data_IF_868326317524
#
_entry.id   IF_868326317524
#
_cell.length_a   1.000
_cell.length_b   1.000
_cell.length_c   1.000
_cell.angle_alpha   90.00
_cell.angle_beta   90.00
_cell.angle_gamma   90.00
#
_symmetry.space_group_name_H-M   'P 1'
#
loop_
_entity.id
_entity.type
_entity.pdbx_description
1 polymer ?
#
# COMPACT_ATOMS: atom_id res chain seq x y z
N UNK A 1 0.01 24.87 -2.10
CA UNK A 1 0.19 24.53 -0.59
C UNK A 1 -0.17 23.41 -0.64
N UNK A 2 -1.67 22.69 -0.28
CA UNK A 2 -1.65 21.05 -0.70
C UNK A 2 -1.41 20.73 -1.49
N UNK A 3 -1.35 21.09 -2.64
CA UNK A 3 -0.37 20.31 -3.73
C UNK A 3 1.17 20.15 -3.96
N UNK A 4 1.92 21.09 -2.98
CA UNK A 4 2.69 20.39 -2.63
C UNK A 4 3.50 19.88 -1.62
N UNK A 5 2.59 19.90 -0.56
CA UNK A 5 2.62 18.49 0.32
C UNK A 5 2.32 17.67 0.12
N UNK A 6 1.04 16.95 -0.87
CA UNK A 6 0.96 16.13 -1.46
C UNK A 6 2.17 15.41 -2.44
N UNK A 7 2.84 16.32 -3.07
CA UNK A 7 3.99 15.86 -3.91
C UNK A 7 5.10 15.35 -2.66
N UNK A 8 4.84 15.70 -1.68
CA UNK A 8 5.76 15.50 -0.90
C UNK A 8 5.48 13.98 -0.31
N UNK A 9 4.35 13.52 -0.05
CA UNK A 9 4.31 12.83 0.45
C UNK A 9 3.77 11.59 -0.77
N UNK A 10 3.82 12.15 -2.06
CA UNK A 10 3.66 10.91 -3.23
C UNK A 10 5.63 10.23 -3.02
N UNK A 11 6.16 11.29 -3.22
CA UNK A 11 7.53 11.15 -2.94
C UNK A 11 8.24 10.21 -2.20
N UNK A 12 7.85 10.59 -0.53
CA UNK A 12 8.30 9.63 0.31
C UNK A 12 7.86 8.09 0.46
N UNK A 13 6.13 7.87 -0.04
CA UNK A 13 5.70 7.07 -0.69
C UNK A 13 6.26 6.18 -1.76
N UNK A 14 6.65 6.66 -2.73
CA UNK A 14 7.71 5.78 -3.53
C UNK A 14 9.09 5.67 -3.36
N UNK A 15 9.49 6.44 -2.18
CA UNK A 15 10.59 6.26 -2.10
C UNK A 15 10.77 4.83 -0.93
N UNK A 16 9.75 4.85 -0.06
CA UNK A 16 9.51 3.91 1.14
C UNK A 16 9.55 2.84 0.24
N UNK A 17 8.49 2.63 -1.03
CA UNK A 17 8.06 1.35 -1.50
C UNK A 17 9.37 1.11 -2.11
N UNK A 18 10.48 1.82 -2.60
CA UNK A 18 11.45 1.25 -3.45
C UNK A 18 12.35 0.58 -2.20
N UNK A 19 12.34 1.10 -1.43
CA UNK A 19 13.47 0.60 -0.03
C UNK A 19 12.75 -0.83 0.72
N UNK A 20 11.43 -0.81 0.67
CA UNK A 20 11.10 -1.96 1.17
C UNK A 20 10.85 -3.20 -0.10
N UNK A 21 10.87 -2.91 -1.30
CA UNK A 21 11.08 -3.62 -2.42
C UNK A 21 12.63 -4.35 -2.40
N UNK A 22 13.26 -3.43 -2.16
CA UNK A 22 14.79 -4.17 -1.69
C UNK A 22 15.36 -4.58 -0.74
N UNK A 23 14.30 -4.53 0.27
CA UNK A 23 14.24 -5.02 1.78
C UNK A 23 13.87 -6.71 1.29
N UNK A 24 12.86 -6.58 0.59
CA UNK A 24 11.80 -7.81 -0.07
C UNK A 24 12.93 -8.69 -0.86
N UNK A 25 13.63 -8.06 -2.13
CA UNK A 25 14.50 -8.55 -2.45
C UNK A 25 16.09 -9.18 -2.29
N UNK A 26 16.42 -8.48 -1.57
CA UNK A 26 17.27 -9.10 -0.43
C UNK A 26 17.02 -10.34 0.77
N UNK A 27 15.96 -10.12 0.97
CA UNK A 27 15.53 -11.19 1.91
C UNK A 27 15.11 -12.47 0.74
N UNK A 28 14.39 -12.48 0.00
CA UNK A 28 14.48 -13.44 -1.00
C UNK A 28 15.65 -13.73 -1.62
N UNK A 29 16.67 -13.46 -2.00
CA UNK A 29 18.31 -13.48 -2.19
C UNK A 29 18.58 -14.44 -1.52
N UNK A 30 18.39 -14.09 -0.29
CA UNK A 30 18.94 -14.63 1.26
C UNK A 30 17.97 -16.15 1.38
N UNK A 31 16.74 -16.40 0.71
CA UNK A 31 16.21 -17.84 0.63
C UNK A 31 16.66 -17.93 -0.49
N UNK A 32 17.47 -18.20 -1.49
CA UNK A 32 17.78 -18.85 -2.91
C UNK A 32 18.98 -19.71 -2.41
N UNK A 33 18.67 -21.42 -2.02
CA UNK A 33 19.75 -21.70 -1.34
C UNK A 33 20.38 -22.47 -2.76
N UNK A 34 19.71 -22.36 -3.81
CA UNK A 34 20.70 -22.70 -5.07
C UNK A 34 22.08 -22.96 -5.52
N UNK A 35 22.74 -21.58 -4.83
CA UNK A 35 24.04 -21.63 -4.91
C UNK A 35 24.90 -22.25 -4.41
N UNK A 36 26.23 -22.71 -5.31
CA UNK A 36 27.25 -23.30 -4.61
C UNK A 36 27.66 -22.83 -3.33
N UNK A 37 27.80 -21.38 -2.89
CA UNK A 37 28.36 -20.77 -2.15
C UNK A 37 27.08 -20.35 -1.06
N UNK A 38 26.22 -21.16 -1.35
CA UNK A 38 25.73 -20.58 -0.10
C UNK A 38 26.01 -20.54 1.50
N UNK A 39 26.03 -19.48 2.14
CA UNK A 39 26.42 -19.12 3.46
C UNK A 39 24.97 -18.79 4.54
N UNK A 40 24.76 -19.14 5.20
CA UNK A 40 23.71 -19.09 5.89
C UNK A 40 23.33 -17.56 6.52
N UNK A 41 22.42 -16.96 6.16
CA UNK A 41 22.35 -15.34 7.04
C UNK A 41 22.58 -15.24 8.50
N UNK A 42 23.22 -14.23 8.96
CA UNK A 42 23.52 -14.33 10.65
C UNK A 42 22.42 -14.45 11.11
N UNK A 43 22.55 -15.51 12.14
CA UNK A 43 21.40 -14.66 13.39
C UNK A 43 20.78 -14.18 14.00
N UNK A 44 21.62 -13.05 13.87
CA UNK A 44 21.46 -11.57 14.41
C UNK A 44 21.81 -10.56 13.71
N UNK A 45 21.32 -9.64 13.40
CA UNK A 45 22.39 -8.57 12.48
C UNK A 45 21.52 -7.73 11.83
N UNK A 46 21.63 -6.56 10.78
CA UNK A 46 20.85 -6.04 9.81
C UNK A 46 21.10 -7.24 8.01
N UNK A 47 21.30 -8.03 8.23
CA UNK A 47 21.32 -8.93 7.44
C UNK A 47 21.14 -10.34 7.80
N UNK A 48 20.40 -10.66 9.16
CA UNK A 48 18.79 -11.33 9.08
C UNK A 48 18.25 -11.62 8.60
N UNK A 49 17.82 -12.51 8.35
CA UNK A 49 16.30 -12.82 8.26
C UNK A 49 15.01 -11.60 8.84
N UNK A 50 15.43 -12.23 10.26
CA UNK A 50 14.34 -11.74 11.08
C UNK A 50 14.63 -10.56 11.24
N UNK A 51 15.56 -9.82 11.17
CA UNK A 51 15.63 -8.09 11.35
C UNK A 51 15.23 -7.38 9.68
N UNK A 52 15.53 -8.45 8.24
CA UNK A 52 14.97 -7.99 7.10
C UNK A 52 13.50 -7.70 7.27
N UNK A 53 12.82 -9.00 7.77
CA UNK A 53 11.52 -9.00 8.03
C UNK A 53 10.85 -8.17 8.48
N UNK A 54 11.74 -7.28 9.89
CA UNK A 54 11.16 -6.07 11.02
C UNK A 54 11.61 -5.01 9.66
N UNK A 55 12.58 -4.77 9.41
CA UNK A 55 12.39 -3.70 8.48
C UNK A 55 11.32 -3.53 7.29
N UNK A 56 11.30 -4.50 6.64
CA UNK A 56 10.21 -4.68 5.82
C UNK A 56 8.70 -4.31 6.75
N UNK A 57 8.44 -4.76 7.40
CA UNK A 57 7.16 -4.40 8.46
C UNK A 57 7.15 -3.70 9.00
N UNK A 58 8.48 -2.16 9.06
CA UNK A 58 8.80 -0.79 9.71
C UNK A 58 7.88 -0.03 8.40
N UNK A 59 8.47 -0.67 7.25
CA UNK A 59 8.55 0.11 5.95
C UNK A 59 6.83 0.12 5.70
N UNK A 60 6.10 -1.32 5.80
CA UNK A 60 4.79 -1.09 5.67
C UNK A 60 3.79 -0.30 6.40
N UNK A 61 4.45 -0.04 7.73
CA UNK A 61 3.45 0.41 8.57
C UNK A 61 3.79 2.37 8.23
N UNK A 62 4.58 2.55 7.66
CA UNK A 62 5.18 3.90 7.07
C UNK A 62 4.16 4.47 6.04
N UNK A 63 4.12 3.11 5.11
CA UNK A 63 3.60 3.29 4.10
C UNK A 63 2.17 3.38 4.24
N UNK A 64 1.28 2.94 4.99
CA UNK A 64 0.11 2.97 5.69
C UNK A 64 -0.13 4.30 6.28
N UNK A 65 0.29 5.00 7.12
CA UNK A 65 0.64 6.33 7.14
C UNK A 65 0.62 7.36 6.01
N UNK A 66 1.40 7.28 5.50
CA UNK A 66 1.68 7.78 4.10
C UNK A 66 0.53 7.89 3.49
N UNK A 67 -0.06 6.67 3.17
CA UNK A 67 -1.71 6.30 2.40
C UNK A 67 -2.48 7.03 3.03
N UNK A 68 -2.71 7.04 4.65
CA UNK A 68 -3.39 8.03 5.37
C UNK A 68 -3.01 9.59 5.17
N UNK A 69 -1.99 10.09 5.18
CA UNK A 69 -1.63 11.59 4.77
C UNK A 69 -2.63 12.01 3.12
N UNK A 70 -2.08 10.99 2.89
CA UNK A 70 -2.19 11.27 1.43
C UNK A 70 -4.04 11.38 1.13
N UNK A 71 -4.86 10.84 1.95
CA UNK A 71 -5.90 10.62 1.94
C UNK A 71 -6.77 11.57 2.47
N UNK A 72 -5.70 12.18 3.63
CA UNK A 72 -6.44 13.47 4.38
C UNK A 72 -6.17 14.46 3.35
N UNK A 73 -4.86 14.90 2.81
CA UNK A 73 -4.55 15.85 1.68
C UNK A 73 -5.53 15.82 0.36
N UNK A 74 -5.58 14.58 -0.12
CA UNK A 74 -6.75 14.39 -1.29
C UNK A 74 -8.00 14.87 -0.80
N UNK A 75 -8.60 15.11 0.46
CA UNK A 75 -9.95 15.52 0.14
C UNK A 75 -9.99 17.02 0.39
N UNK A 76 -8.74 17.80 0.52
CA UNK A 76 -8.86 19.79 -0.02
C UNK A 76 -8.10 20.08 -1.25
N UNK A 77 -8.17 18.80 -2.16
CA UNK A 77 -7.60 19.16 -3.36
C UNK A 77 -9.05 19.65 -4.16
N UNK A 78 -8.68 20.91 -4.62
CA UNK A 78 -9.48 21.49 -5.85
C UNK A 78 -8.97 21.90 -6.99
N UNK A 79 -8.94 21.64 -8.51
CA UNK A 79 -10.88 21.03 -8.66
C UNK A 79 -11.47 19.25 -8.19
N UNK A 80 -12.58 19.00 -8.61
CA UNK A 80 -12.57 17.85 -8.41
C UNK A 80 -11.96 16.59 -9.18
N UNK A 81 -11.93 17.37 -10.40
CA UNK A 81 -11.10 16.60 -11.73
C UNK A 81 -10.05 15.83 -11.23
N UNK A 82 -9.11 17.12 -10.40
CA UNK A 82 -7.59 16.84 -9.95
C UNK A 82 -7.69 15.74 -8.24
N UNK A 83 -8.58 15.85 -7.83
CA UNK A 83 -9.10 14.85 -6.25
C UNK A 83 -9.37 13.78 -6.95
N UNK A 84 -10.39 13.28 -8.06
CA UNK A 84 -10.69 12.18 -8.77
C UNK A 84 -9.48 11.34 -9.59
N UNK A 85 -8.43 11.85 -9.21
CA UNK A 85 -6.71 11.33 -10.13
C UNK A 85 -6.07 11.02 -9.02
N UNK A 86 -5.95 11.88 -7.89
CA UNK A 86 -5.32 11.51 -6.59
C UNK A 86 -6.10 10.38 -5.79
N UNK A 87 -7.41 9.99 -5.77
CA UNK A 87 -8.00 9.20 -5.32
C UNK A 87 -7.80 8.23 -6.19
N UNK A 88 -7.74 8.06 -7.36
CA UNK A 88 -7.61 6.71 -8.31
C UNK A 88 -5.78 6.40 -8.17
N UNK A 89 -4.85 7.01 -7.47
CA UNK A 89 -3.63 6.70 -7.64
C UNK A 89 -3.35 6.27 -5.99
N UNK A 90 -4.58 6.56 -4.92
CA UNK A 90 -4.13 6.20 -3.53
C UNK A 90 -4.97 4.67 -3.77
N UNK A 91 -5.79 4.57 -4.63
CA UNK A 91 -6.02 2.93 -4.58
C UNK A 91 -5.50 2.63 -5.40
N UNK A 92 -4.25 2.50 -6.21
CA UNK A 92 -3.22 2.15 -6.50
C UNK A 92 -2.29 2.02 -5.38
N UNK A 93 -1.91 3.11 -4.73
CA UNK A 93 -0.25 2.43 -3.48
C UNK A 93 -1.43 1.64 -2.43
N UNK A 94 -2.53 1.64 -1.93
CA UNK A 94 -3.29 0.60 -1.29
C UNK A 94 -2.89 -0.85 -1.96
N UNK A 95 -3.41 -0.70 -3.43
CA UNK A 95 -2.94 -2.33 -3.86
C UNK A 95 -1.56 -2.91 -4.04
N UNK A 96 -0.65 -1.80 -4.35
CA UNK A 96 0.79 -2.29 -3.91
C UNK A 96 1.13 -2.34 -2.47
N UNK A 97 0.28 -1.54 -1.71
CA UNK A 97 0.76 -1.85 0.10
C UNK A 97 0.32 -3.64 -0.04
N UNK A 98 -1.18 -4.20 -0.36
CA UNK A 98 -1.60 -5.11 -0.12
C UNK A 98 -0.57 -6.26 -0.56
N UNK A 99 -0.13 -5.92 -1.73
CA UNK A 99 1.02 -6.76 -2.07
C UNK A 99 2.16 -7.03 -1.78
N UNK A 100 2.73 -6.28 -1.06
CA UNK A 100 3.86 -6.30 -0.63
C UNK A 100 3.42 -7.05 1.03
N UNK A 101 2.67 -6.62 1.70
CA UNK A 101 2.12 -7.04 2.74
C UNK A 101 1.91 -8.82 2.99
N UNK A 102 1.49 -9.21 1.36
CA UNK A 102 1.37 -10.37 1.28
C UNK A 102 2.64 -11.18 0.81
N UNK A 103 3.41 -10.53 0.23
CA UNK A 103 4.94 -10.73 0.25
C UNK A 103 5.79 -11.07 1.54
N UNK A 104 5.70 -10.26 2.14
CA UNK A 104 6.26 -10.24 3.58
C UNK A 104 5.90 -11.72 4.58
N UNK A 105 4.47 -12.07 4.46
CA UNK A 105 3.85 -13.02 5.04
C UNK A 105 4.48 -14.28 4.51
N UNK A 106 4.88 -14.28 3.08
CA UNK A 106 5.48 -15.42 2.41
C UNK A 106 6.90 -15.41 2.74
N UNK A 107 7.60 -14.32 2.80
CA UNK A 107 9.09 -14.43 3.04
C UNK A 107 9.33 -14.15 4.64
N UNK A 108 8.45 -14.29 5.18
CA UNK A 108 8.20 -14.69 7.18
C UNK A 108 8.19 -15.78 7.17
N UNK A 109 7.21 -16.42 6.13
CA UNK A 109 7.51 -18.23 6.40
C UNK A 109 8.44 -19.14 5.78
N UNK A 110 8.81 -18.54 4.71
CA UNK A 110 9.97 -18.70 4.26
C UNK A 110 11.39 -19.18 5.10
N UNK A 111 11.23 -17.48 5.52
CA UNK A 111 12.44 -17.00 6.41
C UNK A 111 12.63 -18.42 7.56
N UNK A 112 11.46 -18.52 7.82
CA UNK A 112 11.64 -19.45 9.18
C UNK A 112 11.79 -20.33 8.55
N UNK A 113 11.19 -21.32 7.48
CA UNK A 113 11.55 -22.80 7.11
C UNK A 113 13.01 -22.77 6.50
N UNK A 114 14.02 -21.77 6.49
CA UNK A 114 14.82 -21.78 6.08
C UNK A 114 15.93 -21.79 6.95
N UNK A 115 16.10 -20.84 8.43
CA UNK A 115 16.11 -20.89 9.66
C UNK A 115 16.23 -22.34 10.54
N UNK A 116 15.02 -22.78 10.73
CA UNK A 116 14.82 -24.15 10.77
C UNK A 116 15.76 -25.00 9.72
N UNK A 117 15.57 -24.75 8.68
CA UNK A 117 16.68 -25.88 8.39
C UNK A 117 17.92 -25.79 8.41
N UNK A 118 18.65 -24.46 8.12
CA UNK A 118 20.18 -24.22 8.73
C UNK A 118 20.47 -24.95 9.67
N UNK A 119 19.58 -24.78 10.69
CA UNK A 119 20.05 -25.25 12.11
C UNK A 119 19.76 -26.58 12.07
N UNK A 120 19.52 -27.51 11.48
CA UNK A 120 18.53 -28.66 11.03
C UNK A 120 20.45 -29.34 10.67
N UNK A 121 20.21 -28.38 9.56
CA UNK A 121 21.44 -29.23 8.36
C UNK A 121 22.77 -28.93 8.78
N UNK A 122 22.88 -27.79 9.62
CA UNK A 122 24.49 -28.11 9.77
C UNK A 122 24.91 -29.02 11.12
N UNK A 123 23.43 -29.73 11.76
CA UNK A 123 23.64 -30.72 12.66
C UNK A 123 23.83 -32.45 12.19
N UNK A 124 23.88 -32.52 10.89
CA UNK A 124 23.81 -33.44 9.83
C UNK A 124 24.78 -33.88 9.26
N UNK A 125 25.42 -32.80 8.87
CA UNK A 125 26.77 -32.89 7.75
C UNK A 125 27.83 -33.53 8.74
N UNK A 126 27.90 -33.40 10.13
CA UNK A 126 28.84 -33.41 11.17
C UNK A 126 28.84 -35.00 11.73
N UNK A 127 28.44 -35.88 10.43
CA UNK A 127 28.58 -37.36 11.20
C UNK A 127 29.46 -38.89 10.89
N UNK A 128 30.37 -38.09 10.44
CA UNK A 128 31.36 -38.71 10.58
C UNK A 128 32.96 -38.59 10.71
N UNK A 129 33.84 -39.08 11.55
CA UNK A 129 35.37 -38.61 11.34
C UNK A 129 35.30 -38.25 13.17
N UNK A 130 36.04 -38.73 14.10
CA UNK A 130 36.43 -38.69 15.52
C UNK A 130 36.92 -37.44 16.69
N UNK A 131 36.97 -37.56 17.14
CA UNK A 131 37.37 -36.37 18.49
C UNK A 131 36.72 -36.04 19.85
N UNK A 132 36.74 -37.06 20.78
CA UNK A 132 36.33 -36.76 22.29
C UNK A 132 36.60 -35.44 22.76
N UNK A 133 37.69 -34.91 22.14
CA UNK A 133 38.10 -33.46 22.72
C UNK A 133 37.58 -32.50 22.18
N UNK A 134 37.51 -32.23 21.13
CA UNK A 134 36.94 -31.16 20.16
C UNK A 134 35.43 -31.19 20.53
N UNK A 135 34.64 -32.45 20.47
CA UNK A 135 33.50 -32.71 21.11
C UNK A 135 33.01 -32.07 21.98
N UNK A 136 33.87 -31.54 23.44
CA UNK A 136 33.08 -30.79 24.56
C UNK A 136 33.66 -28.93 24.24
N UNK A 137 34.95 -28.82 23.55
CA UNK A 137 34.89 -27.48 22.98
C UNK A 137 33.80 -26.74 22.08
N UNK A 138 33.18 -28.15 21.53
CA UNK A 138 32.02 -27.90 20.40
C UNK A 138 30.69 -27.87 21.35
N UNK A 139 31.02 -28.56 22.10
CA UNK A 139 29.22 -28.76 22.86
C UNK A 139 29.39 -27.59 23.43
N UNK A 140 30.73 -26.64 23.84
CA UNK A 140 30.68 -25.51 24.79
C UNK A 140 30.50 -24.47 23.68
N UNK A 141 30.92 -24.61 22.33
CA UNK A 141 30.25 -23.79 21.16
C UNK A 141 28.86 -23.70 20.42
N UNK A 142 28.63 -24.42 20.67
CA UNK A 142 26.63 -25.32 20.75
C UNK A 142 26.34 -24.79 21.85
N UNK A 143 26.59 -24.97 23.24
CA UNK A 143 25.67 -24.25 24.17
C UNK A 143 25.40 -22.72 23.78
N UNK A 144 26.87 -22.58 24.10
CA UNK A 144 26.75 -20.71 23.45
C UNK A 144 25.91 -20.09 22.67
N UNK A 145 25.72 -20.77 21.21
CA UNK A 145 24.95 -20.71 20.09
C UNK A 145 23.51 -21.14 20.57
N UNK A 146 23.10 -22.05 21.70
CA UNK A 146 21.99 -22.16 21.21
C UNK A 146 21.32 -21.45 22.79
N UNK A 147 22.23 -20.62 23.45
CA UNK A 147 21.89 -19.61 24.50
C UNK A 147 21.78 -18.32 23.86
N UNK A 148 22.14 -18.03 22.73
CA UNK A 148 21.96 -16.80 22.39
C UNK A 148 20.84 -17.15 20.68
N UNK A 149 20.98 -18.09 20.50
CA UNK A 149 19.99 -18.71 19.86
C UNK A 149 18.54 -18.74 20.14
N UNK A 150 18.03 -19.15 21.76
CA UNK A 150 17.27 -19.49 22.52
C UNK A 150 16.88 -17.86 23.38
N UNK A 151 17.83 -16.88 23.30
CA UNK A 151 17.97 -15.43 23.71
C UNK A 151 17.10 -15.00 22.63
N UNK A 152 17.89 -15.25 21.25
CA UNK A 152 16.98 -14.83 19.91
C UNK A 152 15.57 -14.97 19.82
N UNK A 153 15.22 -16.17 20.32
CA UNK A 153 13.96 -16.97 20.22
C UNK A 153 13.02 -16.60 21.28
N UNK A 154 13.52 -15.95 22.60
CA UNK A 154 12.78 -15.47 23.69
C UNK A 154 12.24 -13.72 23.51
N UNK A 155 13.62 -13.48 22.63
CA UNK A 155 13.16 -12.17 22.01
C UNK A 155 12.25 -12.06 21.36
N UNK A 156 12.28 -12.58 20.05
CA UNK A 156 11.00 -13.13 18.63
C UNK A 156 9.84 -13.44 19.54
N UNK A 157 9.93 -13.94 20.57
CA UNK A 157 8.90 -14.84 21.04
C UNK A 157 7.98 -13.37 21.89
N UNK A 158 8.65 -12.87 22.62
CA UNK A 158 8.16 -11.30 23.34
C UNK A 158 7.63 -10.21 21.65
N UNK A 159 8.65 -10.22 20.97
CA UNK A 159 8.11 -9.62 20.06
C UNK A 159 6.62 -9.77 18.78
N UNK A 160 6.44 -11.60 19.20
CA UNK A 160 5.42 -12.04 18.82
C UNK A 160 4.15 -11.71 19.55
N UNK A 161 4.39 -11.69 20.69
CA UNK A 161 3.57 -11.23 21.68
C UNK A 161 2.93 -9.81 21.64
N UNK A 162 3.93 -9.25 21.48
CA UNK A 162 3.18 -7.94 20.81
C UNK A 162 2.42 -7.41 19.05
N UNK A 163 3.41 -8.69 18.32
CA UNK A 163 2.50 -8.88 16.75
C UNK A 163 1.23 -9.35 16.40
N UNK A 164 0.78 -10.18 17.93
CA UNK A 164 -0.28 -11.25 17.86
C UNK A 164 -1.76 -10.10 17.43
N UNK A 165 -1.65 -8.86 18.02
CA UNK A 165 -2.58 -7.42 18.24
C UNK A 165 -2.62 -7.48 16.90
N UNK A 166 -1.90 -7.32 15.72
CA UNK A 166 -1.78 -6.86 14.19
C UNK A 166 -2.11 -7.68 13.46
N UNK A 167 -2.68 -9.27 13.75
CA UNK A 167 -2.62 -10.26 13.19
C UNK A 167 -4.49 -10.17 13.18
N UNK A 168 -5.64 -9.51 13.71
CA UNK A 168 -6.83 -9.44 13.94
C UNK A 168 -7.42 -8.27 12.88
N UNK A 169 -6.47 -7.09 13.50
CA UNK A 169 -7.27 -6.21 12.22
C UNK A 169 -6.76 -6.51 10.60
N UNK A 170 -5.75 -7.31 10.38
CA UNK A 170 -5.58 -7.26 8.95
C UNK A 170 -6.47 -8.08 8.07
N UNK A 171 -7.27 -8.81 8.66
CA UNK A 171 -8.31 -9.56 8.55
C UNK A 171 -9.45 -8.94 8.46
N UNK A 172 -10.09 -7.52 9.09
CA UNK A 172 -11.05 -6.57 9.60
C UNK A 172 -11.03 -6.04 8.47
N UNK A 173 -9.78 -5.17 7.91
CA UNK A 173 -9.58 -4.04 6.78
C UNK A 173 -9.77 -5.16 5.55
N UNK A 174 -9.80 -6.32 4.95
CA UNK A 174 -9.97 -6.53 3.81
C UNK A 174 -10.79 -7.45 3.53
N UNK A 175 -11.57 -7.79 4.47
CA UNK A 175 -12.78 -8.27 4.55
C UNK A 175 -14.43 -7.01 4.67
N UNK A 176 -14.07 -6.00 5.25
CA UNK A 176 -15.20 -5.13 4.86
C UNK A 176 -14.87 -3.89 3.56
N UNK A 177 -13.51 -3.92 2.90
CA UNK A 177 -13.44 -3.53 1.84
C UNK A 177 -13.95 -4.23 0.72
N UNK A 178 -13.57 -5.87 0.22
CA UNK A 178 -14.00 -6.40 -1.03
C UNK A 178 -15.86 -6.16 -0.97
N UNK A 179 -16.69 -6.54 -0.03
CA UNK A 179 -18.31 -6.34 -0.29
C UNK A 179 -18.35 -5.24 -0.27
N UNK A 180 -18.45 -3.87 0.21
CA UNK A 180 -18.63 -2.61 -0.08
C UNK A 180 -18.57 -2.08 -1.45
N UNK A 181 -17.65 -2.55 -2.25
CA UNK A 181 -16.92 -2.61 -3.34
C UNK A 181 -17.74 -3.64 -4.27
N UNK A 182 -18.59 -4.57 -4.32
CA UNK A 182 -19.61 -5.42 -4.47
C UNK A 182 -20.75 -5.12 -4.74
N UNK A 183 -21.28 -4.54 -3.54
CA UNK A 183 -22.32 -4.26 -3.38
C UNK A 183 -23.21 -2.28 -3.81
N UNK A 184 -21.95 -1.91 -4.57
CA UNK A 184 -21.96 -0.43 -5.37
C UNK A 184 -22.47 -0.63 -6.87
N UNK A 185 -21.78 -2.19 -7.21
CA UNK A 185 -22.24 -2.60 -9.03
C UNK A 185 -23.20 -3.27 -9.02
N UNK A 186 -24.45 -3.43 -8.10
CA UNK A 186 -25.41 -4.64 -8.39
C UNK A 186 -26.73 -3.97 -7.91
N UNK A 187 -27.21 -2.78 -8.04
CA UNK A 187 -28.57 -2.40 -7.50
C UNK A 187 -28.79 -1.43 -8.07
N UNK A 188 -28.23 -0.90 -9.40
CA UNK A 188 -29.29 -0.38 -10.58
C UNK A 188 -28.38 -0.67 -11.92
N UNK A 189 -29.38 -1.34 -12.28
CA UNK A 189 -29.75 -2.14 -13.62
C UNK A 189 -31.24 -2.09 -13.84
N UNK A 190 -31.20 -0.50 -13.92
CA UNK A 190 -32.31 0.23 -14.62
C UNK A 190 -32.03 1.63 -14.89
N UNK A 191 -32.32 1.92 -16.48
CA UNK A 191 -31.77 3.14 -17.00
C UNK A 191 -30.48 2.39 -17.69
N UNK A 192 -31.40 1.79 -18.97
CA UNK A 192 -30.33 2.00 -20.43
C UNK A 192 -31.09 2.96 -21.06
N UNK A 193 -30.36 4.09 -20.59
CA UNK A 193 -30.67 5.48 -21.22
C UNK A 193 -29.06 5.95 -20.88
N UNK A 194 -28.47 7.06 -21.55
CA UNK A 194 -27.74 7.93 -21.09
C UNK A 194 -26.95 8.06 -20.54
N UNK A 195 -25.20 6.42 -20.61
CA UNK A 195 -24.35 7.57 -20.54
C UNK A 195 -23.51 8.22 -22.18
N UNK A 196 -24.11 9.48 -21.97
CA UNK A 196 -23.78 11.06 -22.25
C UNK A 196 -24.51 11.76 -21.45
N UNK A 197 -24.93 11.20 -20.18
CA UNK A 197 -25.39 12.32 -18.82
C UNK A 197 -24.50 12.66 -17.86
N UNK A 198 -23.30 12.39 -18.39
CA UNK A 198 -22.25 13.41 -17.23
C UNK A 198 -21.92 14.14 -17.73
N UNK A 199 -21.85 14.19 -19.20
CA UNK A 199 -21.95 15.79 -19.84
C UNK A 199 -23.00 16.76 -19.89
N UNK A 200 -24.42 16.38 -19.43
CA UNK A 200 -25.27 16.83 -19.59
C UNK A 200 -25.43 17.67 -18.27
N UNK A 201 -25.22 17.24 -16.99
CA UNK A 201 -25.36 18.02 -15.85
C UNK A 201 -24.37 19.77 -16.42
N UNK A 202 -23.07 19.34 -16.55
CA UNK A 202 -22.13 20.59 -16.99
C UNK A 202 -22.97 21.57 -18.01
N UNK A 203 -23.16 20.63 -19.20
CA UNK A 203 -24.30 21.17 -20.19
C UNK A 203 -26.09 21.91 -20.12
N UNK A 204 -26.21 21.40 -18.76
CA UNK A 204 -27.53 21.71 -18.19
C UNK A 204 -27.26 23.15 -17.71
N UNK A 205 -26.40 23.81 -16.82
CA UNK A 205 -25.57 24.65 -16.50
C UNK A 205 -25.68 25.64 -18.02
N UNK A 206 -24.54 25.30 -18.59
CA UNK A 206 -24.76 25.59 -19.85
C UNK A 206 -25.53 26.14 -21.10
N UNK A 207 -26.82 25.36 -20.67
CA UNK A 207 -28.07 25.97 -21.52
C UNK A 207 -29.43 26.42 -20.54
N UNK A 208 -28.82 26.52 -19.46
CA UNK A 208 -29.36 27.77 -18.54
C UNK A 208 -28.94 29.02 -18.82
N UNK A 209 -27.99 29.18 -18.96
CA UNK A 209 -27.04 30.37 -19.16
C UNK A 209 -27.68 31.05 -21.07
N UNK A 210 -27.80 30.17 -22.22
CA UNK A 210 -28.08 30.50 -23.33
C UNK A 210 -29.73 30.99 -23.03
N UNK A 211 -30.85 30.35 -22.53
CA UNK A 211 -31.74 30.92 -22.54
C UNK A 211 -32.34 31.71 -21.60
N UNK A 212 -31.26 32.27 -20.51
CA UNK A 212 -31.78 33.50 -19.66
C UNK A 212 -30.82 34.72 -20.68
N UNK A 213 -29.89 34.72 -21.65
CA UNK A 213 -29.26 35.19 -22.62
C UNK A 213 -30.57 35.71 -23.97
N UNK A 214 -31.19 34.81 -24.03
CA UNK A 214 -31.96 35.00 -25.04
C UNK A 214 -33.44 35.73 -24.92
N UNK A 215 -33.92 35.29 -23.86
CA UNK A 215 -34.63 36.53 -23.05
C UNK A 215 -35.07 37.81 -22.64
N UNK A 216 -33.50 38.05 -22.53
CA UNK A 216 -33.09 39.73 -21.93
C UNK A 216 -33.01 40.11 -23.25
N UNK A 217 -32.18 39.41 -24.30
CA UNK A 217 -32.04 40.20 -25.81
C UNK A 217 -33.51 40.02 -26.59
N UNK A 218 -34.16 39.12 -26.17
CA UNK A 218 -36.49 39.79 -26.62
C UNK A 218 -36.69 40.86 -25.88
N UNK A 219 -36.64 41.06 -24.84
CA UNK A 219 -37.35 42.09 -24.07
C UNK A 219 -36.37 43.48 -24.53
N UNK A 220 -35.05 43.63 -24.77
CA UNK A 220 -34.44 44.71 -25.78
C UNK A 220 -34.92 44.66 -27.06
N UNK A 221 -35.15 44.00 -27.46
CA UNK A 221 -35.50 43.99 -28.60
C UNK A 221 -37.14 44.85 -29.07
N UNK A 222 -38.02 44.04 -28.03
CA UNK A 222 -39.20 44.45 -27.32
C UNK A 222 -39.70 45.93 -27.28
N UNK A 223 -38.40 46.51 -26.08
CA UNK A 223 -38.30 47.90 -26.02
C UNK A 223 -38.01 49.06 -27.31
N UNK A 224 -37.07 48.22 -28.17
CA UNK A 224 -36.58 48.82 -29.21
C UNK A 224 -37.96 49.38 -29.89
N UNK A 225 -38.45 48.48 -30.30
CA UNK A 225 -39.66 47.87 -30.74
C UNK A 225 -40.57 48.90 -31.03
N UNK A 226 -40.92 48.92 -29.54
CA UNK A 226 -42.09 50.39 -28.76
C UNK A 226 -41.68 51.62 -29.24
N UNK A 227 -40.76 51.94 -29.35
CA UNK A 227 -39.71 52.57 -29.25
C UNK A 227 -40.26 53.27 -31.02
N UNK A 228 -39.70 52.36 -31.73
CA UNK A 228 -39.67 52.79 -33.02
C UNK A 228 -40.98 53.00 -33.55
N UNK A 229 -42.43 52.22 -33.05
CA UNK A 229 -43.30 52.17 -33.33
C UNK A 229 -44.04 53.74 -33.08
N UNK A 230 -43.49 54.31 -32.01
CA UNK A 230 -44.26 55.77 -31.29
C UNK A 230 -43.19 56.71 -32.22
N UNK A 231 -42.38 56.69 -32.97
CA UNK A 231 -41.53 57.66 -33.97
C UNK A 231 -42.20 57.65 -34.68
N UNK A 232 -42.24 56.02 -35.77
CA UNK A 232 -42.97 56.16 -37.12
C UNK A 232 -44.28 56.72 -36.97
N UNK A 233 -45.25 56.43 -36.01
CA UNK A 233 -46.75 56.54 -36.03
C UNK A 233 -47.06 57.79 -35.43
N UNK A 234 -46.08 58.92 -35.17
CA UNK A 234 -46.06 60.11 -34.34
C UNK A 234 -45.68 61.19 -35.83
#
# INVERSE_FOLDING_TARGET
MSSDLLREYENDFNETLKEANDVASRLQESLQRSGVSYQAPPAAGPQSRSQQCHSLQQSLTRLRELITNMSYESNEVEPASAKEEVKRRLEDYRGKLVALEKQLSRLRQESREADRTDLLGNGREMGDDGGSMEEHARMLGTTTKLKEGTGALQKAEALLHGTNELGLETLSVVRGQTETMKHIHGVVIDVDDDVTESRRIVHRMQQVARKQKLIMAGVIGMLVFTFLIIVFWK
#
